data_IF_132215506477
#
_entry.id   IF_132215506477
#
_cell.length_a   1.000
_cell.length_b   1.000
_cell.length_c   1.000
_cell.angle_alpha   90.00
_cell.angle_beta   90.00
_cell.angle_gamma   90.00
#
_symmetry.space_group_name_H-M   'P 1'
#
loop_
_entity.id
_entity.type
_entity.pdbx_description
1 polymer ?
#
# COMPACT_ATOMS: atom_id res chain seq x y z
N UNK A 1 14.27 -2.36 -2.60
CA UNK A 1 12.81 -2.95 -3.17
C UNK A 1 13.05 -2.57 -4.79
N UNK A 2 13.59 -1.37 -5.33
CA UNK A 2 13.86 -1.05 -6.74
C UNK A 2 14.55 -2.27 -7.41
N UNK A 3 15.79 -2.50 -7.08
CA UNK A 3 16.70 -3.07 -7.68
C UNK A 3 16.34 -4.57 -7.43
N UNK A 4 15.87 -5.11 -6.49
CA UNK A 4 15.11 -6.54 -6.11
C UNK A 4 13.95 -6.67 -7.04
N UNK A 5 12.88 -5.87 -7.48
CA UNK A 5 11.87 -5.80 -8.72
C UNK A 5 12.24 -5.74 -9.81
N UNK A 6 13.39 -5.10 -10.49
CA UNK A 6 14.17 -5.17 -11.34
C UNK A 6 14.61 -6.56 -11.95
N UNK A 7 15.53 -7.63 -10.59
CA UNK A 7 16.14 -8.32 -11.03
C UNK A 7 14.79 -9.54 -10.58
N UNK A 8 13.67 -9.71 -10.32
CA UNK A 8 12.71 -10.70 -10.86
C UNK A 8 12.12 -10.37 -11.94
N UNK A 9 11.64 -8.80 -12.08
CA UNK A 9 11.25 -8.69 -13.68
C UNK A 9 11.83 -9.07 -15.01
N UNK A 10 13.35 -8.86 -14.50
CA UNK A 10 14.23 -9.61 -15.85
C UNK A 10 14.08 -11.13 -15.67
N UNK A 11 13.99 -11.97 -14.71
CA UNK A 11 13.71 -13.03 -14.54
C UNK A 11 12.50 -13.61 -15.76
N UNK A 12 11.40 -12.61 -15.00
CA UNK A 12 10.30 -13.07 -15.72
C UNK A 12 10.07 -13.24 -17.07
N UNK A 13 10.96 -11.59 -17.51
CA UNK A 13 10.63 -11.67 -19.09
C UNK A 13 12.02 -12.21 -19.81
N UNK A 14 12.81 -12.61 -19.04
CA UNK A 14 13.72 -13.56 -19.67
C UNK A 14 12.83 -15.05 -19.81
N UNK A 15 12.08 -16.08 -19.18
CA UNK A 15 10.98 -16.89 -19.02
C UNK A 15 10.04 -16.30 -20.06
N UNK A 16 9.61 -15.66 -20.32
CA UNK A 16 8.46 -15.05 -21.12
C UNK A 16 8.87 -15.00 -22.94
N UNK A 17 10.30 -14.41 -23.12
CA UNK A 17 10.47 -14.62 -23.96
C UNK A 17 11.30 -16.20 -24.61
N UNK A 18 11.45 -17.21 -24.00
CA UNK A 18 12.32 -18.49 -24.72
C UNK A 18 10.87 -18.91 -24.39
N UNK A 19 9.58 -19.04 -24.76
CA UNK A 19 8.24 -19.44 -24.77
C UNK A 19 7.89 -18.81 -26.39
N UNK A 20 8.83 -19.46 -27.63
CA UNK A 20 8.94 -18.93 -29.05
C UNK A 20 7.10 -18.96 -29.59
N UNK A 21 6.40 -19.34 -29.46
CA UNK A 21 5.04 -20.18 -29.96
C UNK A 21 3.70 -18.58 -30.34
N UNK A 22 3.91 -17.50 -29.31
CA UNK A 22 2.66 -16.83 -29.47
C UNK A 22 3.45 -15.04 -29.36
N UNK A 23 4.18 -14.61 -29.64
CA UNK A 23 5.15 -13.41 -28.96
C UNK A 23 4.16 -12.25 -29.39
N UNK A 24 3.18 -12.28 -30.11
CA UNK A 24 2.65 -11.00 -30.75
C UNK A 24 1.70 -10.87 -29.65
N UNK A 25 0.61 -11.76 -29.08
CA UNK A 25 -0.48 -11.54 -28.07
C UNK A 25 0.21 -11.69 -26.75
N UNK A 26 1.40 -11.83 -26.58
CA UNK A 26 1.76 -12.41 -25.67
C UNK A 26 2.67 -10.56 -24.86
N UNK A 27 3.20 -10.09 -26.13
CA UNK A 27 3.64 -8.89 -25.78
C UNK A 27 2.37 -7.64 -25.61
N UNK A 28 1.47 -7.76 -26.32
CA UNK A 28 0.37 -7.34 -26.12
C UNK A 28 -0.36 -6.76 -24.65
N UNK A 29 -0.32 -8.92 -23.81
CA UNK A 29 -0.76 -8.53 -22.41
C UNK A 29 0.51 -8.27 -22.08
N UNK A 30 1.34 -8.34 -22.15
CA UNK A 30 2.57 -7.93 -21.38
C UNK A 30 2.17 -6.43 -21.52
N UNK A 31 2.27 -5.63 -22.40
CA UNK A 31 2.31 -4.23 -22.32
C UNK A 31 0.80 -3.65 -21.54
N UNK A 32 -0.16 -4.35 -21.24
CA UNK A 32 -1.76 -4.03 -20.95
C UNK A 32 -1.42 -4.06 -19.44
N UNK A 33 -0.31 -4.96 -18.89
CA UNK A 33 -0.29 -5.46 -17.94
C UNK A 33 0.83 -4.18 -17.34
N UNK A 34 1.67 -3.98 -18.06
CA UNK A 34 2.79 -2.91 -17.34
C UNK A 34 1.72 -1.60 -17.37
N UNK A 35 0.98 -1.12 -18.23
CA UNK A 35 0.03 -0.01 -18.35
C UNK A 35 -1.01 -0.33 -16.54
N UNK A 36 -1.49 -1.11 -16.70
CA UNK A 36 -2.16 -1.54 -15.51
C UNK A 36 -1.46 -1.31 -14.21
N UNK A 37 -0.05 -2.14 -14.24
CA UNK A 37 0.76 -1.93 -12.89
C UNK A 37 0.96 -0.36 -12.46
N UNK A 38 1.66 0.10 -13.78
CA UNK A 38 1.66 1.95 -13.58
C UNK A 38 0.63 2.20 -12.94
N UNK A 39 -0.68 2.47 -13.58
CA UNK A 39 -1.89 2.63 -12.70
C UNK A 39 -2.37 2.79 -11.03
N UNK A 40 -1.94 1.15 -10.92
CA UNK A 40 -1.63 0.70 -9.75
C UNK A 40 -0.98 1.67 -8.95
N UNK A 41 0.14 1.44 -9.06
CA UNK A 41 1.64 2.28 -8.62
C UNK A 41 0.77 3.91 -8.22
N UNK A 42 0.38 4.62 -9.12
CA UNK A 42 -0.11 5.79 -9.01
C UNK A 42 -1.31 6.06 -7.78
N UNK A 43 -2.08 4.97 -7.98
CA UNK A 43 -3.18 4.84 -7.12
C UNK A 43 -3.01 4.91 -5.85
N UNK A 44 -2.36 3.89 -5.90
CA UNK A 44 -1.32 3.62 -4.08
C UNK A 44 -0.66 4.82 -3.85
N UNK A 45 -0.01 5.29 -4.53
CA UNK A 45 1.01 6.72 -3.89
C UNK A 45 -0.24 7.78 -3.85
N UNK A 46 -1.27 7.72 -4.51
CA UNK A 46 -1.78 8.76 -4.47
C UNK A 46 -2.84 8.58 -3.04
N UNK A 47 -3.52 7.40 -3.16
CA UNK A 47 -4.15 7.30 -1.61
C UNK A 47 -3.19 7.24 -0.50
N UNK A 48 -1.83 6.56 -0.27
CA UNK A 48 -1.23 6.69 0.84
C UNK A 48 -0.87 8.38 1.27
N UNK A 49 -0.72 8.97 0.17
CA UNK A 49 -0.16 10.87 0.21
C UNK A 49 -1.59 11.42 0.84
N UNK A 50 -2.59 11.17 0.37
CA UNK A 50 -3.89 11.70 0.36
C UNK A 50 -4.54 11.43 1.99
N UNK A 51 -4.29 10.38 1.88
CA UNK A 51 -5.42 9.64 3.55
C UNK A 51 -4.24 10.41 4.52
N UNK A 52 -2.73 10.23 4.55
CA UNK A 52 -1.85 11.14 5.69
C UNK A 52 -2.26 12.60 5.47
N UNK A 53 -2.57 13.14 4.60
CA UNK A 53 -2.58 14.40 4.50
C UNK A 53 -4.24 14.34 5.11
N UNK A 54 -5.00 14.00 4.93
CA UNK A 54 -6.43 14.32 5.61
C UNK A 54 -6.26 13.99 7.37
N UNK A 55 -5.78 12.79 7.40
CA UNK A 55 -5.47 13.23 9.03
C UNK A 55 -4.96 14.11 10.00
N UNK A 56 -3.99 14.61 9.13
CA UNK A 56 -3.45 15.61 9.75
C UNK A 56 -4.19 16.90 9.86
N UNK A 57 -4.97 16.95 8.49
CA UNK A 57 -6.00 18.59 8.59
C UNK A 57 -7.02 18.18 9.27
N UNK A 58 -7.80 17.06 9.52
CA UNK A 58 -8.76 16.92 10.03
C UNK A 58 -8.81 16.28 11.79
N UNK A 59 -7.53 16.35 12.08
CA UNK A 59 -7.51 15.88 13.26
C UNK A 59 -8.19 14.34 13.49
N UNK A 60 -8.05 13.72 12.61
CA UNK A 60 -8.84 12.48 13.11
C UNK A 60 -8.47 11.19 13.57
N UNK A 61 -9.41 10.38 15.09
CA UNK A 61 -8.58 9.74 15.45
C UNK A 61 -8.55 8.21 14.41
N UNK A 62 -7.64 7.34 15.03
CA UNK A 62 -7.23 6.13 14.24
C UNK A 62 -8.88 5.68 14.02
N UNK A 63 -10.11 5.71 14.96
CA UNK A 63 -11.04 4.93 14.47
C UNK A 63 -11.95 5.85 13.09
N UNK A 64 -12.00 7.19 13.64
CA UNK A 64 -12.30 7.79 12.78
C UNK A 64 -11.81 7.55 10.85
N UNK A 65 -11.11 7.77 10.96
CA UNK A 65 -9.76 7.38 10.05
C UNK A 65 -10.39 6.06 9.36
N UNK A 66 -10.67 5.06 9.55
CA UNK A 66 -10.69 3.44 9.50
C UNK A 66 -12.18 3.55 9.16
N UNK A 67 -13.04 4.24 9.88
CA UNK A 67 -14.53 4.50 9.83
C UNK A 67 -15.01 4.84 8.33
N UNK A 68 -14.54 6.05 8.34
CA UNK A 68 -14.88 6.97 6.87
C UNK A 68 -14.25 5.95 5.71
N UNK A 69 -12.82 5.37 5.72
CA UNK A 69 -12.33 4.65 4.68
C UNK A 69 -12.97 3.59 4.35
N UNK A 70 -13.89 2.93 5.25
CA UNK A 70 -14.71 1.73 4.78
C UNK A 70 -16.29 2.36 4.57
N UNK A 71 -17.03 2.96 5.20
CA UNK A 71 -17.95 3.48 4.46
C UNK A 71 -17.79 4.46 3.37
N UNK A 72 -16.99 4.92 3.40
CA UNK A 72 -16.82 5.91 1.45
C UNK A 72 -16.65 4.70 0.47
N UNK A 73 -16.47 3.76 1.05
CA UNK A 73 -15.44 2.29 0.07
C UNK A 73 -17.08 1.79 -0.05
N UNK A 74 -18.11 1.63 0.62
CA UNK A 74 -19.19 0.98 0.12
C UNK A 74 -19.93 1.21 -1.09
N UNK A 75 -20.19 2.81 -1.44
CA UNK A 75 -20.84 3.23 -2.64
C UNK A 75 -20.09 3.00 -3.82
N UNK A 76 -18.48 2.98 -3.27
CA UNK A 76 -18.05 3.18 -5.03
C UNK A 76 -17.26 1.60 -5.23
N UNK A 77 -17.91 0.52 -4.08
CA UNK A 77 -17.19 -1.02 -4.45
C UNK A 77 -18.63 -1.54 -5.15
N UNK A 78 -19.78 -0.91 -4.81
CA UNK A 78 -21.29 -1.12 -5.20
C UNK A 78 -21.30 -0.83 -6.50
N UNK A 79 -21.35 0.66 -7.13
CA UNK A 79 -21.30 0.90 -8.09
C UNK A 79 -19.73 0.47 -8.95
N UNK A 80 -18.95 -0.05 -8.40
CA UNK A 80 -17.86 -1.03 -9.38
C UNK A 80 -18.28 -2.47 -9.64
N UNK A 81 -19.07 -3.12 -8.89
CA UNK A 81 -19.16 -4.44 -9.20
C UNK A 81 -20.90 -4.39 -9.97
N UNK A 82 -21.70 -3.39 -10.14
CA UNK A 82 -22.41 -3.22 -10.93
C UNK A 82 -22.14 -3.49 -12.57
N UNK A 83 -21.08 -2.31 -12.45
CA UNK A 83 -20.17 -2.00 -14.11
C UNK A 83 -19.56 -3.17 -14.17
N UNK A 84 -18.50 -3.99 -13.83
CA UNK A 84 -17.52 -4.78 -14.17
C UNK A 84 -18.36 -6.13 -13.74
N UNK A 85 -19.05 -6.46 -12.64
CA UNK A 85 -19.19 -8.12 -12.48
C UNK A 85 -21.00 -8.14 -13.51
N UNK A 86 -20.67 -9.38 -13.97
CA UNK A 86 -21.69 -10.05 -14.06
C UNK A 86 -22.96 -10.52 -12.98
N UNK A 87 -23.81 -9.86 -13.05
CA UNK A 87 -24.57 -10.46 -11.50
C UNK A 87 -25.72 -11.54 -12.25
N UNK A 88 -25.89 -12.05 -13.46
CA UNK A 88 -26.64 -12.95 -13.98
C UNK A 88 -26.57 -14.42 -13.00
N UNK A 89 -28.00 -15.07 -12.69
CA UNK A 89 -28.03 -16.07 -11.76
C UNK A 89 -27.27 -17.33 -12.22
N UNK A 90 -26.68 -17.71 -13.39
CA UNK A 90 -26.16 -18.46 -13.99
C UNK A 90 -24.26 -18.11 -13.33
N UNK A 91 -23.89 -17.02 -13.08
CA UNK A 91 -22.47 -16.56 -12.57
C UNK A 91 -22.67 -16.95 -10.47
N UNK A 92 -24.17 -16.43 -10.19
CA UNK A 92 -24.50 -16.40 -8.74
C UNK A 92 -24.49 -17.83 -8.51
N UNK A 93 -25.40 -18.61 -9.12
CA UNK A 93 -25.29 -19.94 -9.16
C UNK A 93 -23.72 -21.08 -9.14
N UNK A 94 -23.03 -20.34 -9.83
CA UNK A 94 -21.92 -20.89 -9.86
C UNK A 94 -20.79 -20.68 -8.84
N UNK A 95 -20.68 -19.47 -8.65
CA UNK A 95 -20.08 -18.90 -7.22
C UNK A 95 -20.71 -19.16 -5.95
N UNK A 96 -21.80 -19.02 -5.84
CA UNK A 96 -22.34 -19.95 -4.37
C UNK A 96 -23.25 -20.84 -4.70
N UNK A 97 -22.57 -21.88 -4.31
CA UNK A 97 -23.10 -23.29 -4.72
C UNK A 97 -24.20 -23.59 -3.21
N UNK A 98 -25.04 -24.55 -3.36
CA UNK A 98 -26.07 -23.96 -2.39
C UNK A 98 -24.97 -25.26 -1.46
N UNK A 99 -24.38 -26.25 -2.05
CA UNK A 99 -23.55 -27.15 -0.51
C UNK A 99 -22.17 -26.55 0.27
N UNK A 100 -21.80 -25.26 -0.10
CA UNK A 100 -20.98 -24.44 0.11
C UNK A 100 -20.96 -23.18 0.23
N UNK A 101 -22.36 -22.83 0.56
CA UNK A 101 -23.00 -21.14 0.34
C UNK A 101 -22.63 -20.87 2.24
N UNK A 102 -22.72 -21.71 3.35
CA UNK A 102 -22.78 -21.63 4.39
C UNK A 102 -21.31 -21.15 4.83
N UNK A 103 -20.31 -21.66 3.95
CA UNK A 103 -18.88 -22.17 4.32
C UNK A 103 -17.95 -20.51 3.76
N UNK A 104 -19.04 -20.16 2.34
CA UNK A 104 -18.35 -19.57 1.80
C UNK A 104 -18.78 -18.01 2.53
N UNK A 105 -20.10 -17.95 3.02
CA UNK A 105 -20.22 -16.88 3.50
C UNK A 105 -19.66 -16.28 5.07
N UNK A 106 -19.57 -16.98 5.53
CA UNK A 106 -18.62 -17.85 7.28
C UNK A 106 -17.10 -17.00 6.63
N UNK A 107 -16.60 -17.34 5.26
CA UNK A 107 -15.08 -17.18 4.71
C UNK A 107 -15.17 -15.85 4.77
N UNK A 108 -16.34 -14.96 4.46
CA UNK A 108 -16.82 -13.39 3.71
C UNK A 108 -16.79 -12.52 4.98
N UNK A 109 -17.29 -13.60 6.18
CA UNK A 109 -17.64 -12.27 7.29
C UNK A 109 -16.49 -12.45 8.13
N UNK A 110 -15.94 -13.91 8.30
CA UNK A 110 -14.04 -14.04 8.74
C UNK A 110 -12.91 -12.85 8.20
N UNK A 111 -13.16 -12.92 6.78
CA UNK A 111 -12.10 -12.28 6.02
C UNK A 111 -12.73 -10.64 6.31
N UNK A 112 -13.69 -9.91 6.45
CA UNK A 112 -14.39 -9.45 6.61
C UNK A 112 -13.50 -8.49 7.79
N UNK A 113 -13.77 -9.25 8.98
CA UNK A 113 -13.28 -8.93 10.18
C UNK A 113 -11.76 -8.49 10.57
N UNK A 114 -11.13 -9.36 9.48
CA UNK A 114 -9.44 -9.55 9.84
C UNK A 114 -9.17 -8.44 8.88
N UNK A 115 -9.92 -7.68 7.64
CA UNK A 115 -9.72 -6.45 6.95
C UNK A 115 -9.63 -5.37 7.65
N UNK A 116 -10.89 -5.29 9.21
CA UNK A 116 -11.25 -3.94 9.63
C UNK A 116 -10.15 -4.15 11.13
N UNK A 117 -9.28 -5.15 11.29
CA UNK A 117 -8.38 -4.84 12.02
C UNK A 117 -7.01 -4.49 11.17
N UNK A 118 -6.78 -5.20 9.52
CA UNK A 118 -6.03 -4.12 8.84
C UNK A 118 -6.11 -2.88 8.81
N UNK A 119 -7.18 -2.72 8.36
CA UNK A 119 -7.54 -1.36 8.36
C UNK A 119 -7.44 0.01 9.86
N UNK A 120 -7.35 -0.47 10.36
CA UNK A 120 -7.18 -0.11 11.51
C UNK A 120 -5.90 0.35 11.94
N UNK A 121 -5.29 -1.01 11.94
CA UNK A 121 -3.76 -0.89 12.25
C UNK A 121 -2.99 0.09 10.94
N UNK A 122 -3.43 -0.26 9.76
CA UNK A 122 -2.78 0.56 8.68
C UNK A 122 -2.90 1.82 8.72
N UNK A 123 -4.17 2.52 9.58
CA UNK A 123 -4.29 3.76 9.65
C UNK A 123 -3.52 4.69 10.90
N UNK A 124 -3.25 3.33 11.99
CA UNK A 124 -2.45 4.23 12.94
C UNK A 124 -1.36 4.23 12.34
N UNK A 125 -0.85 3.24 12.04
CA UNK A 125 0.70 3.04 11.03
C UNK A 125 0.97 4.60 10.42
N UNK A 126 0.49 4.99 9.29
CA UNK A 126 0.18 6.33 9.13
C UNK A 126 0.05 7.51 9.47
N UNK A 127 -0.74 7.17 10.83
CA UNK A 127 -0.77 8.44 11.95
C UNK A 127 0.54 8.78 12.04
N UNK A 128 0.81 7.77 13.31
CA UNK A 128 1.87 7.86 14.12
C UNK A 128 3.67 7.94 13.26
N UNK A 129 3.55 7.70 11.87
CA UNK A 129 5.03 7.17 11.25
C UNK A 129 5.02 8.32 10.03
N UNK A 130 4.46 7.58 8.75
CA UNK A 130 4.54 8.32 7.77
C UNK A 130 3.90 7.44 6.31
N UNK A 131 3.04 7.78 6.00
CA UNK A 131 3.00 7.12 3.96
C UNK A 131 4.26 6.49 3.50
N UNK A 132 6.00 6.88 3.54
CA UNK A 132 6.96 5.92 2.94
C UNK A 132 7.22 5.18 4.11
N UNK A 133 6.71 5.44 5.20
CA UNK A 133 7.40 4.07 6.25
C UNK A 133 5.92 2.88 6.10
N UNK A 134 4.99 3.41 6.02
CA UNK A 134 3.62 2.60 5.83
C UNK A 134 4.01 1.36 4.79
N UNK A 135 4.45 2.27 3.78
CA UNK A 135 4.60 1.37 2.33
C UNK A 135 5.60 0.76 2.42
N UNK A 136 6.69 1.02 2.98
CA UNK A 136 8.23 0.04 3.81
C UNK A 136 8.11 -0.79 4.22
N UNK A 137 6.91 -0.81 5.34
CA UNK A 137 6.42 -2.34 5.90
C UNK A 137 5.81 -2.75 5.36
N UNK A 138 4.77 -2.66 4.76
CA UNK A 138 4.09 -3.35 3.55
C UNK A 138 4.40 -4.07 2.92
N UNK A 139 5.77 -3.53 2.51
CA UNK A 139 7.04 -4.36 1.22
C UNK A 139 7.45 -5.50 2.40
N UNK A 140 8.23 -5.19 3.22
CA UNK A 140 8.53 -6.05 4.59
C UNK A 140 7.63 -6.71 4.97
N UNK A 141 6.67 -6.75 4.93
CA UNK A 141 5.79 -7.96 5.46
C UNK A 141 5.18 -9.29 4.57
N UNK A 142 5.98 -8.70 3.25
CA UNK A 142 5.78 -9.60 2.22
C UNK A 142 6.76 -10.77 2.39
N UNK A 143 8.20 -10.53 2.98
CA UNK A 143 9.60 -11.29 2.95
C UNK A 143 9.33 -12.62 3.85
N UNK A 144 8.78 -12.48 5.12
CA UNK A 144 8.37 -13.51 6.05
C UNK A 144 7.05 -14.36 5.15
N UNK A 145 6.28 -13.88 4.53
CA UNK A 145 5.37 -14.54 3.84
C UNK A 145 6.02 -15.58 2.65
N UNK A 146 6.82 -14.61 1.87
CA UNK A 146 7.79 -15.46 0.84
C UNK A 146 8.68 -16.68 1.52
N UNK A 147 9.54 -16.16 2.62
CA UNK A 147 10.42 -17.21 3.66
C UNK A 147 9.35 -18.71 4.23
N UNK A 148 8.49 -18.51 4.33
CA UNK A 148 7.17 -19.32 4.62
C UNK A 148 6.81 -20.35 3.53
N UNK A 149 6.68 -19.50 2.45
CA UNK A 149 6.49 -19.91 0.84
C UNK A 149 7.18 -20.62 0.93
N UNK A 150 8.92 -20.42 0.65
CA UNK A 150 9.89 -21.40 0.27
C UNK A 150 10.27 -22.28 1.40
N UNK A 151 9.62 -22.47 2.62
CA UNK A 151 9.85 -23.37 3.73
C UNK A 151 9.00 -24.59 3.52
N UNK A 152 7.80 -24.22 3.71
CA UNK A 152 6.31 -24.84 3.87
C UNK A 152 5.85 -25.03 2.31
N UNK A 153 6.31 -24.69 1.02
CA UNK A 153 5.51 -25.39 0.00
C UNK A 153 7.43 -25.81 -0.87
N UNK A 154 7.08 -27.36 -1.89
CA UNK A 154 7.93 -27.67 -2.62
C UNK A 154 8.45 -26.85 -3.95
N UNK A 155 8.82 -25.39 -3.46
CA UNK A 155 9.03 -24.51 -4.81
C UNK A 155 10.09 -24.97 -5.34
N UNK A 156 10.64 -24.59 -6.77
CA UNK A 156 11.79 -24.72 -6.68
C UNK A 156 12.87 -23.30 -6.32
N UNK A 157 13.97 -23.42 -5.08
CA UNK A 157 14.65 -22.67 -4.52
C UNK A 157 15.51 -22.00 -5.70
N UNK A 158 14.86 -21.13 -6.56
CA UNK A 158 16.55 -20.08 -7.11
C UNK A 158 17.04 -19.62 -6.82
N UNK A 159 18.45 -19.85 -6.92
CA UNK A 159 19.48 -18.39 -6.23
C UNK A 159 18.98 -17.40 -6.45
N UNK A 160 18.44 -16.52 -7.70
CA UNK A 160 17.39 -15.56 -8.09
C UNK A 160 16.40 -14.85 -6.72
N UNK A 161 15.47 -15.90 -6.70
CA UNK A 161 14.56 -16.05 -5.35
C UNK A 161 15.24 -15.37 -3.84
N UNK A 162 16.13 -16.31 -3.60
CA UNK A 162 16.68 -16.64 -1.92
C UNK A 162 17.72 -15.19 -1.91
N UNK A 163 18.45 -14.76 -3.33
CA UNK A 163 19.39 -13.40 -3.46
C UNK A 163 18.59 -12.32 -2.94
N UNK A 164 17.17 -12.30 -3.51
CA UNK A 164 15.97 -11.02 -3.90
C UNK A 164 15.74 -11.17 -2.28
N UNK A 165 15.18 -12.27 -1.78
CA UNK A 165 14.83 -12.11 -0.51
C UNK A 165 15.38 -11.28 0.13
N UNK A 166 17.32 -11.69 0.92
CA UNK A 166 18.46 -11.02 1.48
C UNK A 166 18.40 -10.01 1.37
N UNK A 167 18.52 -9.37 -0.07
CA UNK A 167 18.62 -7.71 -0.23
C UNK A 167 17.44 -7.43 0.16
N UNK A 168 15.96 -7.79 0.13
CA UNK A 168 15.07 -7.14 0.94
C UNK A 168 15.39 -7.17 2.03
N UNK A 169 15.61 -8.21 3.60
CA UNK A 169 15.97 -7.74 4.68
C UNK A 169 16.98 -6.91 4.85
N UNK A 170 18.23 -6.91 4.32
CA UNK A 170 18.99 -6.14 4.37
C UNK A 170 18.29 -4.37 4.27
N UNK A 171 17.51 -3.83 2.81
CA UNK A 171 17.31 -2.81 2.71
C UNK A 171 16.33 -2.60 3.83
N UNK A 172 15.56 -3.53 4.53
CA UNK A 172 14.40 -3.39 5.90
C UNK A 172 15.28 -2.52 7.27
N UNK A 173 16.48 -2.94 7.59
CA UNK A 173 17.45 -3.07 8.56
C UNK A 173 18.36 -1.62 8.04
N UNK A 174 18.69 -1.34 7.33
CA UNK A 174 19.45 -0.37 6.89
C UNK A 174 18.17 0.82 6.82
N UNK A 175 16.77 0.53 6.33
CA UNK A 175 16.17 1.96 6.66
C UNK A 175 15.69 2.01 8.07
N UNK A 176 15.11 1.00 9.08
CA UNK A 176 15.06 1.20 10.20
C UNK A 176 16.34 1.87 11.19
N UNK A 177 17.95 1.67 10.56
CA UNK A 177 18.71 2.39 10.94
C UNK A 177 18.74 3.58 10.31
N UNK A 178 18.67 4.03 9.11
CA UNK A 178 18.27 5.52 8.81
C UNK A 178 16.98 6.30 9.25
N UNK A 179 16.31 5.93 9.62
CA UNK A 179 14.68 6.70 10.36
C UNK A 179 15.25 6.44 12.32
N UNK A 180 16.25 6.04 12.69
CA UNK A 180 16.82 5.96 14.32
C UNK A 180 17.49 6.50 14.39
N UNK A 181 18.69 7.09 13.49
CA UNK A 181 19.40 7.96 13.16
C UNK A 181 18.60 9.47 12.97
N UNK A 182 17.89 9.96 12.04
CA UNK A 182 16.80 10.78 11.77
C UNK A 182 15.90 11.64 12.63
N UNK A 183 15.81 10.23 13.68
CA UNK A 183 15.12 10.64 14.89
C UNK A 183 15.89 11.05 16.05
N UNK A 184 17.19 10.70 16.07
CA UNK A 184 18.48 10.85 17.34
C UNK A 184 18.49 12.08 16.84
N UNK A 185 18.79 12.58 15.53
CA UNK A 185 19.72 14.31 14.98
C UNK A 185 18.34 15.03 15.88
N UNK A 186 18.88 16.42 16.11
CA UNK A 186 17.62 17.14 17.03
C UNK A 186 17.33 17.80 16.00
N UNK A 187 16.38 18.55 16.04
CA UNK A 187 15.53 19.38 14.60
C UNK A 187 16.45 20.42 14.54
N UNK A 188 17.53 20.12 13.82
CA UNK A 188 18.28 21.83 13.65
C UNK A 188 17.30 21.61 12.06
N UNK A 189 16.29 22.63 12.40
CA UNK A 189 15.44 23.13 11.24
C UNK A 189 14.49 24.18 12.02
N UNK A 190 14.64 25.22 12.82
CA UNK A 190 14.20 26.06 12.65
C UNK A 190 15.65 26.83 12.10
N UNK A 191 15.14 27.58 10.88
CA UNK A 191 16.29 28.00 10.34
C UNK A 191 16.51 28.80 11.25
N UNK A 192 17.17 29.80 11.38
CA UNK A 192 17.66 31.10 12.14
C UNK A 192 16.59 32.19 11.42
N UNK A 193 15.38 32.06 11.78
CA UNK A 193 14.47 33.60 11.42
C UNK A 193 15.55 34.16 12.52
N UNK A 194 16.46 34.86 11.50
CA UNK A 194 16.95 36.43 12.75
C UNK A 194 15.71 36.72 12.55
N UNK A 195 15.36 37.64 13.84
CA UNK A 195 14.05 38.48 13.99
C UNK A 195 13.94 39.17 12.72
N UNK A 196 13.14 39.36 12.10
CA UNK A 196 12.91 40.13 11.04
C UNK A 196 12.26 40.86 11.91
N UNK A 197 12.41 42.27 12.20
CA UNK A 197 11.60 43.24 12.93
C UNK A 197 10.46 43.26 12.86
N UNK A 198 9.74 42.95 12.75
CA UNK A 198 7.92 43.36 12.47
C UNK A 198 7.61 44.14 13.09
N UNK A 199 7.56 45.23 11.82
CA UNK A 199 7.32 46.66 12.20
C UNK A 199 5.88 46.57 12.77
N UNK A 200 5.58 47.52 14.01
CA UNK A 200 4.79 47.25 15.01
C UNK A 200 3.70 47.70 14.17
N UNK A 201 3.47 48.01 13.10
CA UNK A 201 2.08 47.77 12.43
C UNK A 201 1.20 46.59 11.93
N UNK A 202 2.23 45.21 12.02
CA UNK A 202 1.93 44.17 11.57
C UNK A 202 1.39 43.60 12.58
N UNK A 203 2.25 44.00 13.95
CA UNK A 203 1.71 43.49 15.12
C UNK A 203 0.84 44.09 15.80
N UNK A 204 0.41 45.45 15.41
CA UNK A 204 -1.15 46.09 16.05
C UNK A 204 -2.44 45.16 14.82
N UNK A 205 -1.89 45.01 13.92
CA UNK A 205 -3.07 44.18 13.36
C UNK A 205 -3.04 42.53 13.60
N UNK A 206 -2.53 42.08 14.37
CA UNK A 206 -2.64 40.89 14.77
C UNK A 206 -3.38 40.68 16.20
N UNK A 207 -2.72 41.48 17.25
CA UNK A 207 -3.66 41.74 18.26
C UNK A 207 -4.92 42.07 17.62
N UNK A 208 -5.40 43.22 16.48
CA UNK A 208 -6.64 43.69 16.81
C UNK A 208 -7.72 42.10 16.26
N UNK A 209 -7.22 41.13 15.69
CA UNK A 209 -7.77 40.09 15.43
C UNK A 209 -7.94 39.10 16.07
N UNK A 210 -7.71 39.36 17.61
CA UNK A 210 -7.98 38.54 18.50
C UNK A 210 -8.45 39.38 20.12
N UNK A 211 -9.02 40.09 19.55
CA UNK A 211 -10.36 40.53 20.04
C UNK A 211 -11.32 40.80 19.50
#
# INVERSE_FOLDING_TARGET
MVASSIIAAWADVQHALTSTTNASTQISTLNAGYVWMMANCLCTAFYSLYMRKRIKLTNFKDFDTMFYNNLLSIPVLIVATLLIEDWSAENIARNFPIASRTNILIAMVLSGLSSVFISYTSAWCMRVTSSTTYSMVGALNKLPIAVSGLIFFDAPVTLGSVSAIAIGFVSGIVYSVAKFKQNAKPKTGILPTTNIPLSASSQSMRDSLRS
#
